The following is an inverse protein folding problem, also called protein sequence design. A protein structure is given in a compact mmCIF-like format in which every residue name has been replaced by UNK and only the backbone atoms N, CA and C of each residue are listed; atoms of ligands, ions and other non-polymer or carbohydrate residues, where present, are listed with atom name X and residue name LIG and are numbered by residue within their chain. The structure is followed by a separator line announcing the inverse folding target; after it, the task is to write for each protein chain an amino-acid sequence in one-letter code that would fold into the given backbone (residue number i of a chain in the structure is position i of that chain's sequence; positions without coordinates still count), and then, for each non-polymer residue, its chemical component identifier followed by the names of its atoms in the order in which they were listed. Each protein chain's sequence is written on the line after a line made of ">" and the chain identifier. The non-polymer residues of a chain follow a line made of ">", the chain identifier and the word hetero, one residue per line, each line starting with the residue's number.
data_IF_260925979999
#
_entry.id   IF_260925979999
#
_cell.length_a   1.000
_cell.length_b   1.000
_cell.length_c   1.000
_cell.angle_alpha   90.00
_cell.angle_beta   90.00
_cell.angle_gamma   90.00
#
_symmetry.space_group_name_H-M   'P 1'
#
loop_
_entity.id
_entity.type
_entity.pdbx_description
1 polymer ?
#
# COMPACT_ATOMS: atom_id res chain seq x y z
N UNK A 1 13.47 49.80 -24.23
CA UNK A 1 13.32 49.78 -23.38
C UNK A 1 11.71 48.51 -22.65
N UNK A 2 11.50 48.30 -24.00
CA UNK A 2 10.13 47.66 -23.81
C UNK A 2 9.97 46.18 -23.81
N UNK A 3 10.82 45.20 -23.59
CA UNK A 3 11.26 43.68 -24.27
C UNK A 3 12.01 43.08 -22.69
N UNK A 4 12.27 44.26 -21.47
CA UNK A 4 12.65 43.41 -19.91
C UNK A 4 11.40 43.03 -19.32
N UNK A 5 10.06 43.25 -19.66
CA UNK A 5 8.66 43.08 -19.02
C UNK A 5 7.89 41.39 -18.99
N UNK A 6 8.16 40.79 -20.43
CA UNK A 6 7.62 39.87 -21.12
C UNK A 6 8.15 38.22 -20.30
N UNK A 7 9.48 38.70 -19.88
CA UNK A 7 10.00 37.54 -19.37
C UNK A 7 9.51 37.14 -18.40
N UNK A 8 9.62 37.90 -16.86
CA UNK A 8 9.31 37.27 -15.63
C UNK A 8 7.84 36.44 -15.72
N UNK A 9 6.92 36.65 -16.20
CA UNK A 9 5.75 35.83 -16.65
C UNK A 9 5.39 34.81 -16.84
N UNK A 10 6.40 33.86 -17.76
CA UNK A 10 6.89 32.91 -18.37
C UNK A 10 7.06 31.48 -17.27
N UNK A 11 8.08 31.75 -16.10
CA UNK A 11 8.39 31.13 -15.23
C UNK A 11 7.59 31.28 -14.12
N UNK A 12 6.75 31.66 -13.91
CA UNK A 12 5.84 31.20 -12.25
C UNK A 12 4.62 29.97 -12.96
N UNK A 13 4.33 30.06 -14.54
CA UNK A 13 3.20 29.15 -14.59
C UNK A 13 4.06 27.76 -14.60
N UNK A 14 5.07 27.61 -15.27
CA UNK A 14 5.79 26.50 -15.04
C UNK A 14 6.05 25.60 -13.96
N UNK A 15 6.17 26.16 -12.91
CA UNK A 15 5.94 25.88 -11.60
C UNK A 15 4.91 24.94 -10.64
N UNK A 16 3.81 25.27 -11.99
CA UNK A 16 2.59 25.38 -11.20
C UNK A 16 1.76 23.93 -11.94
N UNK A 17 2.72 23.34 -12.70
CA UNK A 17 2.39 22.42 -13.43
C UNK A 17 2.94 20.60 -13.29
N UNK A 18 3.88 20.85 -12.25
CA UNK A 18 4.79 19.85 -12.03
C UNK A 18 4.77 18.74 -10.70
N UNK A 19 3.56 19.04 -9.88
CA UNK A 19 2.76 18.55 -8.58
C UNK A 19 2.15 17.59 -9.25
N UNK A 20 2.31 16.57 -10.25
CA UNK A 20 2.39 15.20 -10.11
C UNK A 20 1.85 14.82 -8.85
N UNK A 21 0.17 14.22 -8.61
CA UNK A 21 0.30 13.27 -7.45
C UNK A 21 1.49 12.45 -7.09
N UNK A 22 2.16 12.42 -6.12
CA UNK A 22 3.34 11.40 -6.13
C UNK A 22 2.61 10.31 -5.67
N UNK A 23 2.67 9.37 -6.59
CA UNK A 23 1.90 7.85 -6.80
C UNK A 23 1.87 7.11 -5.39
N UNK A 24 0.94 7.16 -5.20
CA UNK A 24 0.77 7.38 -3.76
C UNK A 24 0.48 5.24 -3.71
N UNK A 25 1.88 4.86 -3.15
CA UNK A 25 2.20 3.32 -3.18
C UNK A 25 1.55 2.70 -1.93
N UNK A 26 0.32 1.99 -2.42
CA UNK A 26 -0.06 1.62 -0.66
C UNK A 26 0.80 0.66 -0.39
N UNK A 27 1.03 0.56 1.36
CA UNK A 27 2.19 -0.65 2.07
C UNK A 27 1.26 -0.88 2.87
N UNK A 28 1.20 -2.35 2.74
CA UNK A 28 0.19 -3.29 3.88
C UNK A 28 1.43 -4.41 4.69
N UNK A 29 1.61 -3.60 6.27
CA UNK A 29 2.15 -5.12 6.66
C UNK A 29 1.60 -5.73 7.19
N UNK A 30 1.70 -7.27 7.51
CA UNK A 30 1.33 -7.99 7.57
C UNK A 30 1.85 -8.63 8.98
N UNK A 31 1.26 -9.12 9.92
CA UNK A 31 1.84 -9.57 11.12
C UNK A 31 0.79 -10.94 11.08
N UNK A 32 1.52 -11.79 11.57
CA UNK A 32 1.04 -13.62 11.83
C UNK A 32 1.15 -14.01 13.22
N UNK A 33 0.06 -14.32 14.08
CA UNK A 33 0.09 -15.25 15.40
C UNK A 33 0.43 -16.71 15.00
N UNK A 34 0.80 -17.16 15.90
CA UNK A 34 0.35 -19.06 16.15
C UNK A 34 -0.64 -19.71 16.47
N UNK A 35 -1.62 -19.04 16.42
CA UNK A 35 -2.96 -19.80 17.39
C UNK A 35 -4.51 -19.77 15.97
N UNK A 36 -4.31 -20.42 15.63
CA UNK A 36 -5.45 -21.01 14.85
C UNK A 36 -7.03 -20.72 15.17
N UNK A 37 -7.11 -19.18 15.23
CA UNK A 37 -8.17 -19.10 15.64
C UNK A 37 -9.03 -17.81 15.20
N UNK A 38 -9.94 -17.32 14.93
CA UNK A 38 -10.70 -16.32 14.14
C UNK A 38 -10.30 -14.66 14.92
N UNK A 39 -8.89 -14.45 16.17
CA UNK A 39 -8.80 -13.33 16.89
C UNK A 39 -7.10 -13.45 16.93
N UNK A 40 -6.55 -12.64 16.31
CA UNK A 40 -5.28 -12.13 16.43
C UNK A 40 -4.73 -11.76 17.79
N UNK A 41 -4.15 -12.66 18.02
CA UNK A 41 -3.16 -12.70 19.19
C UNK A 41 -2.09 -13.45 19.88
N UNK A 42 -0.92 -12.50 20.53
CA UNK A 42 0.45 -12.38 20.63
C UNK A 42 0.18 -14.15 20.96
N UNK A 43 1.51 -14.43 20.79
CA UNK A 43 2.52 -14.02 20.00
C UNK A 43 2.84 -14.05 18.35
N UNK A 44 3.88 -13.22 18.42
CA UNK A 44 3.88 -13.00 16.84
C UNK A 44 4.82 -13.78 16.22
N UNK A 45 4.59 -14.53 15.18
CA UNK A 45 5.47 -15.46 14.72
C UNK A 45 5.87 -15.61 13.05
N UNK A 46 5.48 -14.14 12.59
CA UNK A 46 5.97 -13.97 11.24
C UNK A 46 5.25 -12.80 10.94
N UNK A 47 6.17 -12.02 10.06
CA UNK A 47 5.70 -10.82 9.45
C UNK A 47 5.68 -10.64 7.82
N UNK A 48 4.87 -9.89 7.07
CA UNK A 48 4.92 -9.74 5.63
C UNK A 48 4.57 -8.22 5.19
N UNK A 49 5.07 -7.89 4.17
CA UNK A 49 4.64 -6.95 3.32
C UNK A 49 3.70 -6.78 2.25
N UNK A 50 2.98 -6.28 1.74
CA UNK A 50 2.19 -6.07 0.21
C UNK A 50 1.89 -4.79 -0.31
N UNK A 51 2.80 -4.42 -1.18
CA UNK A 51 2.22 -3.26 -1.97
C UNK A 51 2.00 -3.43 -3.23
N UNK A 52 1.22 -2.11 -3.25
CA UNK A 52 0.79 -1.86 -4.82
C UNK A 52 0.47 -0.36 -5.40
N UNK A 53 0.56 0.00 -6.60
CA UNK A 53 0.57 1.63 -6.67
C UNK A 53 -1.23 1.93 -6.77
N UNK A 54 -1.48 3.10 -6.05
CA UNK A 54 -2.85 3.56 -5.96
C UNK A 54 -3.03 3.06 -4.19
N UNK A 55 -4.80 3.76 -4.17
CA UNK A 55 -4.57 3.98 -2.72
C UNK A 55 -5.65 2.67 -2.08
N UNK A 56 -4.85 2.35 -0.63
CA UNK A 56 -6.38 1.16 -0.57
C UNK A 56 -7.66 1.64 0.20
N UNK A 57 -8.52 1.89 -0.47
CA UNK A 57 -9.84 2.33 -0.10
C UNK A 57 -10.99 1.58 0.44
N UNK A 58 -11.10 1.56 1.55
CA UNK A 58 -11.65 0.87 2.96
C UNK A 58 -13.13 0.60 2.03
N UNK A 59 -13.95 -0.81 2.26
CA UNK A 59 -14.71 -0.93 1.83
C UNK A 59 -14.77 -1.51 0.24
N UNK A 60 -13.55 -1.32 -0.15
CA UNK A 60 -13.35 -2.14 -1.47
C UNK A 60 -13.26 -3.39 -1.86
N UNK A 61 -13.40 -4.25 -2.54
CA UNK A 61 -12.69 -5.42 -3.39
C UNK A 61 -12.50 -5.42 -4.76
N UNK A 62 -11.14 -5.95 -4.48
CA UNK A 62 -10.49 -5.78 -6.19
C UNK A 62 -9.65 -6.98 -6.53
N UNK A 63 -9.81 -7.05 -7.74
CA UNK A 63 -8.82 -8.40 -9.01
C UNK A 63 -7.64 -7.62 -8.07
N UNK A 64 -7.10 -9.20 -7.85
CA UNK A 64 -5.20 -8.58 -7.42
C UNK A 64 -4.43 -8.41 -8.61
N UNK A 65 -5.11 -8.72 -9.84
CA UNK A 65 -4.70 -8.93 -11.42
C UNK A 65 -4.91 -7.46 -11.67
N UNK A 66 -5.84 -7.15 -11.26
CA UNK A 66 -6.03 -5.39 -11.38
C UNK A 66 -5.01 -3.79 -11.01
N UNK A 67 -4.50 -4.75 -10.19
CA UNK A 67 -3.36 -4.02 -9.44
C UNK A 67 -2.29 -3.38 -10.07
N UNK A 68 -1.41 -2.48 -10.06
CA UNK A 68 0.00 -1.97 -10.88
C UNK A 68 1.12 -2.05 -9.59
N UNK A 69 2.14 -2.95 -10.06
CA UNK A 69 3.32 -2.45 -9.30
C UNK A 69 3.23 -3.54 -7.97
N UNK A 70 2.68 -4.37 -8.20
CA UNK A 70 2.23 -5.66 -6.73
C UNK A 70 3.35 -6.04 -6.58
N UNK A 71 3.94 -5.85 -5.28
CA UNK A 71 4.95 -6.70 -4.29
C UNK A 71 4.56 -7.97 -3.44
N UNK A 72 4.83 -8.82 -2.85
CA UNK A 72 4.94 -9.25 -1.88
C UNK A 72 5.93 -10.01 -1.35
N UNK A 73 5.60 -9.87 -0.01
CA UNK A 73 6.63 -10.73 0.82
C UNK A 73 6.57 -11.26 2.13
N UNK A 74 6.57 -12.74 2.65
CA UNK A 74 5.99 -13.25 3.83
C UNK A 74 6.78 -13.95 4.18
N UNK A 75 6.80 -13.52 5.48
CA UNK A 75 8.49 -14.45 6.41
C UNK A 75 7.09 -14.97 7.65
N UNK A 76 7.08 -16.44 7.88
CA UNK A 76 6.36 -17.63 8.94
C UNK A 76 7.06 -18.17 9.18
N UNK A 77 7.55 -19.18 10.56
CA UNK A 77 8.21 -19.97 11.00
C UNK A 77 8.95 -20.66 10.39
N UNK A 78 10.13 -19.73 9.85
CA UNK A 78 11.65 -19.89 8.80
C UNK A 78 10.99 -20.29 7.49
N UNK A 79 9.67 -20.38 6.53
CA UNK A 79 9.43 -19.80 5.32
C UNK A 79 9.21 -18.76 4.90
N UNK A 80 10.33 -18.48 3.72
CA UNK A 80 10.06 -16.72 3.51
C UNK A 80 9.71 -17.01 2.02
N UNK A 81 8.64 -16.33 1.89
CA UNK A 81 7.79 -16.50 -0.09
C UNK A 81 7.95 -15.12 -0.51
N UNK A 82 7.73 -14.85 -1.51
CA UNK A 82 7.76 -13.57 -2.66
C UNK A 82 6.60 -13.36 -3.14
N UNK A 83 6.42 -12.56 -4.08
CA UNK A 83 5.37 -12.38 -5.28
C UNK A 83 6.01 -13.27 -6.18
N UNK A 84 6.78 -13.49 -6.38
CA UNK A 84 7.22 -14.35 -7.62
C UNK A 84 7.03 -16.35 -7.51
N UNK A 85 7.10 -16.75 -5.77
CA UNK A 85 6.94 -17.60 -5.91
C UNK A 85 5.11 -17.80 -5.55
N UNK A 86 4.55 -17.36 -6.10
CA UNK A 86 2.67 -17.36 -6.19
C UNK A 86 2.35 -18.11 -6.86
N UNK A 87 1.35 -19.21 -6.42
CA UNK A 87 1.25 -20.31 -7.82
C UNK A 87 -0.59 -19.72 -8.01
N UNK A 88 -1.28 -19.19 -7.32
CA UNK A 88 -2.65 -18.82 -7.54
C UNK A 88 -2.25 -18.45 -8.57
N UNK A 89 -3.49 -18.71 -9.37
CA UNK A 89 -3.22 -17.53 -10.58
C UNK A 89 -3.83 -16.07 -10.29
N UNK A 90 -3.26 -15.08 -10.93
CA UNK A 90 -3.70 -14.12 -10.15
C UNK A 90 -5.17 -13.42 -10.60
N UNK A 91 -5.98 -13.82 -11.83
CA UNK A 91 -7.21 -13.37 -12.00
C UNK A 91 -8.51 -14.27 -11.29
N UNK A 92 -7.98 -14.94 -10.22
CA UNK A 92 -8.57 -15.83 -9.35
C UNK A 92 -8.62 -15.15 -7.44
N UNK A 93 -7.69 -14.18 -8.04
CA UNK A 93 -7.28 -13.70 -6.02
C UNK A 93 -7.90 -12.24 -6.30
N UNK A 94 -8.65 -12.21 -5.15
CA UNK A 94 -9.23 -10.84 -4.47
C UNK A 94 -8.98 -10.52 -3.66
N UNK A 95 -8.80 -9.02 -3.37
CA UNK A 95 -8.35 -8.13 -1.86
C UNK A 95 -9.63 -7.67 -1.37
N UNK A 96 -9.67 -7.77 -0.05
CA UNK A 96 -10.33 -6.41 0.64
C UNK A 96 -9.69 -6.00 1.41
N UNK A 97 -10.37 -4.78 0.95
CA UNK A 97 -10.28 -3.47 2.34
C UNK A 97 -11.30 -2.90 3.05
N UNK A 98 -11.19 -3.32 4.73
CA UNK A 98 -12.11 -2.99 5.53
C UNK A 98 -11.68 -2.46 6.49
N UNK A 99 -12.39 -1.37 6.95
CA UNK A 99 -12.19 -0.15 8.18
C UNK A 99 -12.74 -1.17 9.25
N UNK A 100 -11.67 -1.14 9.98
CA UNK A 100 -11.67 -1.54 11.44
C UNK A 100 -11.36 -0.49 12.73
N UNK A 101 -11.96 0.44 13.44
CA UNK A 101 -11.56 1.74 13.76
C UNK A 101 -11.01 2.82 12.75
N UNK A 102 -9.92 2.95 13.29
CA UNK A 102 -9.13 3.79 12.50
C UNK A 102 -8.16 3.23 11.10
N UNK A 103 -8.13 1.85 11.47
CA UNK A 103 -7.17 1.05 10.42
C UNK A 103 -8.18 0.60 9.39
N UNK A 104 -7.11 0.54 8.57
CA UNK A 104 -7.85 -0.25 6.70
C UNK A 104 -6.78 -2.19 7.08
N UNK A 105 -7.67 -2.80 7.02
CA UNK A 105 -7.52 -4.10 7.01
C UNK A 105 -7.12 -4.88 5.74
N UNK A 106 -6.46 -6.01 5.41
CA UNK A 106 -6.55 -6.29 4.28
C UNK A 106 -6.83 -7.99 4.33
N UNK A 107 -7.34 -8.56 3.49
CA UNK A 107 -7.21 -9.86 2.91
C UNK A 107 -7.23 -10.27 1.73
N UNK A 108 -6.75 -11.81 1.73
CA UNK A 108 -6.96 -12.15 0.66
C UNK A 108 -8.33 -13.05 0.03
N UNK A 109 -8.78 -13.39 -0.44
CA UNK A 109 -10.03 -13.93 -1.10
C UNK A 109 -10.18 -14.13 -2.53
N UNK A 110 -11.13 -14.88 -2.84
CA UNK A 110 -11.26 -14.66 -4.37
C UNK A 110 -11.96 -16.49 -4.46
N UNK A 111 -11.67 -17.21 -5.76
CA UNK A 111 -11.44 -18.41 -6.08
C UNK A 111 -10.77 -19.52 -6.14
N UNK A 112 -9.77 -18.90 -5.68
CA UNK A 112 -8.51 -19.43 -5.29
C UNK A 112 -8.11 -20.71 -6.53
N UNK A 113 -7.56 -21.58 -6.61
CA UNK A 113 -7.31 -23.04 -7.63
C UNK A 113 -5.22 -23.10 -7.13
N UNK A 114 -5.08 -22.71 -6.56
CA UNK A 114 -3.51 -23.18 -6.57
C UNK A 114 -3.89 -24.55 -5.59
N UNK A 115 -2.46 -25.46 -4.90
CA UNK A 115 -2.39 -26.84 -4.74
C UNK A 115 -2.95 -26.78 -3.34
N UNK A 116 -3.10 -25.38 -2.41
CA UNK A 116 -3.49 -26.03 -1.12
C UNK A 116 -4.91 -24.89 -0.77
N UNK A 117 -5.69 -24.89 -1.57
CA UNK A 117 -7.20 -25.01 -1.61
C UNK A 117 -7.59 -23.12 -0.67
N UNK A 118 -6.14 -22.51 -0.47
CA UNK A 118 -6.68 -21.25 -0.37
C UNK A 118 -7.06 -19.67 -1.39
N UNK A 119 -7.01 -18.84 -0.91
CA UNK A 119 -6.91 -17.68 -1.86
C UNK A 119 -5.87 -17.16 -2.60
N UNK A 120 -5.07 -17.26 -2.22
CA UNK A 120 -3.42 -17.22 -2.32
C UNK A 120 -2.32 -18.06 -2.11
N UNK A 121 -2.17 -19.19 -3.24
CA UNK A 121 -0.86 -20.11 -2.58
C UNK A 121 0.56 -19.52 -2.85
N UNK A 122 1.29 -20.17 -1.95
CA UNK A 122 2.68 -19.83 -2.36
C UNK A 122 3.14 -20.89 -2.36
N UNK A 123 4.49 -21.36 -3.07
CA UNK A 123 5.90 -22.35 -2.22
C UNK A 123 7.16 -21.87 -3.06
N UNK A 124 7.70 -22.31 -2.23
CA UNK A 124 9.67 -22.35 -3.14
C UNK A 124 9.97 -23.51 -1.98
N UNK A 125 11.25 -23.49 -2.44
CA UNK A 125 12.07 -24.43 -1.68
C UNK A 125 12.22 -24.86 0.09
N UNK A 126 11.71 -23.59 0.78
CA UNK A 126 11.48 -24.00 1.97
C UNK A 126 10.04 -24.23 2.55
N UNK A 127 9.09 -24.17 1.58
CA UNK A 127 7.66 -24.73 1.89
C UNK A 127 6.75 -23.90 1.15
N UNK A 128 5.70 -24.03 2.28
CA UNK A 128 4.41 -23.38 1.49
C UNK A 128 3.91 -22.26 2.41
N UNK A 129 3.06 -21.13 1.85
CA UNK A 129 2.08 -20.28 2.33
C UNK A 129 0.64 -20.46 1.83
N UNK A 130 -0.34 -20.50 2.13
CA UNK A 130 -1.68 -19.98 1.96
C UNK A 130 -2.73 -19.57 3.07
N UNK A 131 -3.29 -18.48 2.39
CA UNK A 131 -4.12 -18.01 2.99
C UNK A 131 -6.17 -18.36 2.97
N UNK A 132 -6.64 -18.23 4.05
CA UNK A 132 -7.82 -19.47 4.07
C UNK A 132 -8.77 -18.63 2.67
N UNK A 133 -9.80 -19.25 2.17
CA UNK A 133 -10.67 -18.63 1.11
C UNK A 133 -11.81 -17.69 1.54
N UNK A 134 -12.66 -16.83 0.70
CA UNK A 134 -13.56 -16.10 1.70
C UNK A 134 -13.13 -15.06 1.98
N UNK A 135 -12.00 -14.78 2.56
CA UNK A 135 -11.50 -12.85 3.09
C UNK A 135 -11.31 -13.18 4.29
N UNK A 136 -11.24 -13.94 5.18
CA UNK A 136 -10.93 -14.26 6.68
C UNK A 136 -9.44 -14.02 6.86
N UNK A 137 -8.98 -14.32 8.00
CA UNK A 137 -7.82 -13.64 8.70
C UNK A 137 -6.79 -15.01 8.96
N UNK A 138 -7.30 -16.70 8.92
CA UNK A 138 -6.73 -17.57 8.96
C UNK A 138 -5.53 -17.68 7.76
N UNK A 139 -4.51 -18.16 8.31
CA UNK A 139 -3.31 -18.84 7.35
C UNK A 139 -3.31 -20.19 7.52
N UNK A 140 -2.23 -20.94 6.64
CA UNK A 140 -1.17 -22.04 6.97
C UNK A 140 -0.26 -22.20 5.92
N UNK A 141 1.56 -22.50 7.07
CA UNK A 141 2.18 -22.66 6.65
C UNK A 141 2.81 -23.83 6.88
N UNK A 142 4.19 -24.30 6.25
CA UNK A 142 4.88 -24.89 6.53
C UNK A 142 5.65 -25.41 7.99
N UNK A 143 4.91 -26.13 8.71
CA UNK A 143 5.06 -26.13 10.19
C UNK A 143 4.43 -25.16 11.05
N UNK A 144 3.13 -24.19 10.57
CA UNK A 144 2.67 -23.01 11.47
C UNK A 144 1.66 -22.72 10.53
N UNK A 145 0.16 -22.30 11.27
CA UNK A 145 -1.16 -22.13 11.22
C UNK A 145 -1.21 -20.93 12.44
N UNK A 146 -2.01 -20.39 12.08
CA UNK A 146 -2.72 -19.13 12.75
C UNK A 146 -3.61 -17.96 12.10
N UNK A 147 -3.94 -16.71 12.69
CA UNK A 147 -4.18 -15.39 12.23
C UNK A 147 -3.28 -14.84 11.79
N UNK A 148 -3.95 -13.97 10.60
CA UNK A 148 -2.99 -12.98 9.83
C UNK A 148 -3.81 -11.47 10.38
N UNK A 149 -2.79 -10.30 10.83
CA UNK A 149 -3.53 -9.21 10.31
C UNK A 149 -2.71 -8.38 9.37
N UNK A 150 -3.17 -8.13 7.94
CA UNK A 150 -2.64 -7.05 7.15
C UNK A 150 -3.39 -5.51 7.82
N UNK A 151 -2.61 -4.29 7.68
CA UNK A 151 -2.86 -3.09 8.44
C UNK A 151 -2.13 -2.06 7.42
N UNK A 152 -2.91 -1.27 6.49
CA UNK A 152 -2.76 -0.39 5.31
C UNK A 152 -1.75 0.18 6.30
N UNK A 153 -0.41 0.53 5.91
CA UNK A 153 0.41 1.96 6.59
C UNK A 153 -0.56 3.34 5.99
N UNK A 154 -0.15 3.83 6.43
CA UNK A 154 -1.01 5.54 6.37
C UNK A 154 0.28 6.23 5.87
N UNK A 155 0.19 6.54 4.06
CA UNK A 155 1.46 7.11 3.15
C UNK A 155 1.29 8.48 4.14
N UNK A 156 2.61 8.61 4.13
CA UNK A 156 3.21 10.21 4.64
C UNK A 156 2.55 10.94 3.15
N UNK A 157 1.47 11.53 3.19
CA UNK A 157 1.09 12.86 2.60
C UNK A 157 2.25 13.71 2.35
N UNK A 158 2.72 13.86 1.68
CA UNK A 158 4.05 15.05 1.23
C UNK A 158 3.49 16.34 1.20
N UNK A 159 3.32 16.94 2.13
CA UNK A 159 2.51 18.12 2.25
C UNK A 159 2.37 18.83 0.92
N UNK A 160 1.97 19.03 -0.07
CA UNK A 160 2.25 19.36 -1.17
C UNK A 160 2.37 21.13 -1.61
N UNK A 161 1.58 21.82 -0.95
CA UNK A 161 1.12 23.24 -1.51
C UNK A 161 1.03 24.35 -0.17
N UNK A 162 0.79 24.15 1.00
CA UNK A 162 0.78 24.84 2.21
C UNK A 162 1.98 25.92 1.98
N UNK A 163 3.18 24.62 2.07
CA UNK A 163 4.79 25.81 2.38
C UNK A 163 4.83 26.70 1.08
N UNK A 164 4.11 26.02 -0.29
CA UNK A 164 4.64 26.83 -1.03
C UNK A 164 3.82 27.98 -1.03
N UNK A 165 2.62 27.91 -0.94
CA UNK A 165 1.73 29.12 -0.87
C UNK A 165 2.26 30.41 0.44
N UNK A 166 2.76 29.72 0.92
CA UNK A 166 2.99 30.61 2.59
C UNK A 166 4.44 31.01 1.82
N UNK A 167 5.13 30.29 0.96
CA UNK A 167 6.43 31.18 0.41
C UNK A 167 6.17 32.08 -0.11
N UNK A 168 5.49 31.83 -0.98
CA UNK A 168 4.72 32.51 -1.85
C UNK A 168 3.99 34.29 -1.37
N UNK A 169 3.40 33.86 -0.43
CA UNK A 169 2.06 34.85 0.21
C UNK A 169 3.64 35.78 1.47
N UNK A 170 4.56 35.19 1.58
CA UNK A 170 5.74 35.98 2.38
C UNK A 170 6.34 36.39 1.18
N UNK A 171 6.75 36.15 -0.10
CA UNK A 171 7.63 36.76 -0.99
C UNK A 171 6.81 38.07 -1.39
N UNK A 172 5.46 37.85 -1.94
CA UNK A 172 4.62 38.87 -1.98
C UNK A 172 4.45 40.48 -1.15
N UNK A 173 4.48 39.10 0.15
CA UNK A 173 4.31 40.78 0.80
C UNK A 173 5.81 41.21 1.07
N UNK A 174 7.10 40.72 1.00
CA UNK A 174 8.08 41.26 0.89
C UNK A 174 8.60 42.32 0.18
N UNK A 175 8.19 41.88 -1.50
CA UNK A 175 8.41 42.72 -2.47
C UNK A 175 7.43 44.00 -2.42
N UNK A 176 5.88 44.00 -1.64
CA UNK A 176 5.12 45.04 -1.93
C UNK A 176 6.12 46.01 -0.66
N UNK A 177 6.65 45.86 0.04
CA UNK A 177 7.41 46.89 0.70
C UNK A 177 8.21 47.79 0.65
N UNK A 178 9.11 47.01 -0.88
CA UNK A 178 9.77 47.99 -1.94
C UNK A 178 9.62 48.62 -2.95
N UNK A 179 8.71 49.47 -2.54
CA UNK A 179 8.32 50.42 -3.29
C UNK A 179 9.37 51.59 -3.30
N UNK A 180 9.86 52.12 -4.42
CA UNK A 180 10.51 53.41 -4.37
C UNK A 180 9.33 54.73 -3.98
N UNK A 181 10.09 55.78 -3.32
CA UNK A 181 9.39 57.04 -3.18
C UNK A 181 10.04 58.06 -4.63
#
# INVERSE_FOLDING_TARGET
>A
MKNLLRLSSVLAVAALVAASPAANAAIVNFEFDGTFDPTFTPPIVGTGTFSFDGAAVAGTTVALSSLSNVAMSFTIGGVSVTFDDLITPLANIQVRFTLSGSDILTNFGGSGGGPFGGSADFTDATGFLTFQPGFGSLYQATGSAGTFRGVVQAAAVPEPMSLALVGLGLAGLAASRRRPR
#
